data_IF_961731650334
#
_entry.id   IF_961731650334
#
_cell.length_a   1.000
_cell.length_b   1.000
_cell.length_c   1.000
_cell.angle_alpha   90.00
_cell.angle_beta   90.00
_cell.angle_gamma   90.00
#
_symmetry.space_group_name_H-M   'P 1'
#
loop_
_entity.id
_entity.type
_entity.pdbx_description
1 polymer ?
#
# COMPACT_ATOMS: atom_id res chain seq x y z
N UNK A 1 13.84 -46.73 22.55
CA UNK A 1 14.51 -46.25 21.87
C UNK A 1 13.91 -44.63 22.23
N UNK A 2 14.88 -43.90 22.30
CA UNK A 2 13.98 -41.97 22.05
C UNK A 2 14.46 -42.09 20.24
N UNK A 3 13.23 -41.58 19.69
CA UNK A 3 13.14 -41.38 18.52
C UNK A 3 13.29 -39.62 18.64
N UNK A 4 14.39 -39.08 18.03
CA UNK A 4 14.65 -37.92 17.77
C UNK A 4 13.78 -37.44 16.54
N UNK A 5 12.81 -36.60 16.45
CA UNK A 5 12.32 -35.47 15.83
C UNK A 5 13.06 -34.67 15.47
N UNK A 6 13.08 -35.03 13.90
CA UNK A 6 13.68 -33.61 13.43
C UNK A 6 12.66 -33.18 12.70
N UNK A 7 12.87 -31.50 12.76
CA UNK A 7 11.85 -30.91 12.27
C UNK A 7 12.44 -30.04 10.89
N UNK A 8 12.68 -30.39 9.79
CA UNK A 8 13.04 -29.61 8.87
C UNK A 8 12.60 -28.74 8.24
N UNK A 9 12.65 -27.27 7.92
CA UNK A 9 12.14 -26.65 7.11
C UNK A 9 12.45 -26.30 6.13
N UNK A 10 12.06 -26.26 4.55
CA UNK A 10 12.21 -25.99 2.98
C UNK A 10 12.10 -24.70 2.63
N UNK A 11 12.27 -24.12 2.03
CA UNK A 11 11.46 -22.91 0.75
C UNK A 11 11.92 -23.37 0.42
N UNK A 12 10.86 -23.46 -0.66
CA UNK A 12 10.41 -24.00 -2.20
C UNK A 12 10.13 -22.77 -3.14
N UNK A 13 11.08 -21.98 -3.77
CA UNK A 13 10.55 -20.84 -4.81
C UNK A 13 10.28 -22.13 -5.74
N UNK A 14 9.11 -21.42 -6.80
CA UNK A 14 8.98 -21.73 -8.38
C UNK A 14 8.51 -20.88 -8.68
N UNK A 15 8.63 -20.73 -10.15
CA UNK A 15 7.00 -20.17 -11.22
C UNK A 15 5.85 -21.00 -10.80
N UNK A 16 5.19 -20.17 -10.59
CA UNK A 16 3.43 -20.37 -10.86
C UNK A 16 3.14 -21.22 -11.74
N UNK A 17 2.98 -20.36 -12.90
CA UNK A 17 2.72 -19.95 -13.91
C UNK A 17 4.32 -19.14 -14.89
N UNK A 18 4.15 -19.85 -16.51
CA UNK A 18 4.32 -18.96 -17.24
C UNK A 18 3.79 -18.27 -18.11
N UNK A 19 2.79 -17.37 -17.84
CA UNK A 19 1.78 -17.00 -18.84
C UNK A 19 1.61 -16.67 -19.84
N UNK A 20 2.91 -15.95 -20.11
CA UNK A 20 3.45 -15.38 -21.20
C UNK A 20 4.72 -16.42 -21.69
N UNK A 21 4.79 -17.67 -22.31
CA UNK A 21 5.24 -18.66 -22.58
C UNK A 21 6.70 -18.06 -23.19
N UNK A 22 7.70 -18.26 -22.85
CA UNK A 22 9.06 -17.84 -23.60
C UNK A 22 9.79 -16.91 -22.78
N UNK A 23 10.19 -16.22 -23.50
CA UNK A 23 10.82 -14.83 -23.27
C UNK A 23 10.19 -13.83 -22.81
N UNK A 24 8.88 -13.75 -23.13
CA UNK A 24 7.92 -12.89 -23.04
C UNK A 24 7.64 -12.58 -21.62
N UNK A 25 7.85 -11.42 -21.00
CA UNK A 25 7.04 -11.45 -19.40
C UNK A 25 5.87 -11.23 -19.47
N UNK A 26 5.22 -12.13 -18.54
CA UNK A 26 3.78 -11.58 -18.06
C UNK A 26 3.29 -10.42 -17.37
N UNK A 27 4.39 -9.65 -16.74
CA UNK A 27 4.15 -8.68 -16.17
C UNK A 27 3.18 -8.52 -15.26
N UNK A 28 3.14 -9.73 -14.80
CA UNK A 28 2.11 -9.88 -13.46
C UNK A 28 2.16 -8.35 -12.16
N UNK A 29 1.05 -7.68 -11.97
CA UNK A 29 1.14 -7.35 -10.64
C UNK A 29 -0.29 -6.69 -10.29
N UNK A 30 -0.66 -5.75 -9.03
CA UNK A 30 -1.64 -5.30 -9.01
C UNK A 30 -2.27 -6.63 -7.80
N UNK A 31 -1.81 -7.66 -6.70
CA UNK A 31 -2.25 -8.50 -6.43
C UNK A 31 -3.20 -8.04 -5.43
N UNK A 32 -3.86 -8.88 -5.45
CA UNK A 32 -5.19 -8.73 -4.33
C UNK A 32 -6.04 -10.22 -4.24
N UNK A 33 -6.66 -10.15 -3.05
CA UNK A 33 -7.19 -11.34 -2.59
C UNK A 33 -8.73 -11.34 -2.52
N UNK A 34 -9.00 -12.46 -3.10
CA UNK A 34 -11.25 -12.79 -3.03
C UNK A 34 -11.21 -14.15 -2.21
N UNK A 35 -11.30 -13.76 -0.78
CA UNK A 35 -11.51 -15.30 -0.57
C UNK A 35 -10.08 -15.81 -0.51
N UNK A 36 -9.75 -17.25 -0.69
CA UNK A 36 -8.19 -17.83 -0.98
C UNK A 36 -8.03 -17.98 -2.50
N UNK A 37 -8.90 -16.95 -3.42
CA UNK A 37 -8.39 -16.86 -4.59
C UNK A 37 -7.13 -15.70 -5.13
N UNK A 38 -6.40 -15.78 -5.51
CA UNK A 38 -5.65 -14.64 -5.62
C UNK A 38 -5.75 -13.85 -6.86
N UNK A 39 -6.18 -12.37 -7.05
CA UNK A 39 -6.54 -11.77 -8.50
C UNK A 39 -5.22 -11.26 -8.78
N UNK A 40 -5.10 -10.83 -9.81
CA UNK A 40 -4.08 -10.22 -10.87
C UNK A 40 -3.91 -9.57 -12.13
N UNK A 41 -3.79 -8.40 -12.60
CA UNK A 41 -3.47 -8.26 -13.85
C UNK A 41 -2.13 -9.17 -14.42
N UNK A 42 -2.23 -9.70 -15.82
CA UNK A 42 -1.06 -9.86 -16.55
C UNK A 42 -1.69 -10.15 -17.99
N UNK A 43 -0.47 -10.69 -18.66
CA UNK A 43 -0.25 -10.96 -20.32
C UNK A 43 -0.50 -12.06 -20.81
N UNK A 44 -0.96 -12.99 -21.70
CA UNK A 44 -0.55 -14.17 -22.10
C UNK A 44 0.40 -14.09 -23.52
N UNK A 45 0.77 -12.87 -23.67
CA UNK A 45 0.66 -12.56 -25.25
C UNK A 45 -0.32 -12.01 -26.43
N UNK A 46 -1.13 -12.90 -26.26
CA UNK A 46 -2.11 -13.03 -27.10
C UNK A 46 -3.24 -11.79 -27.27
N UNK A 47 -3.85 -11.92 -25.69
CA UNK A 47 -5.20 -10.78 -25.18
C UNK A 47 -5.16 -9.76 -24.64
N UNK A 48 -3.34 -9.32 -24.30
CA UNK A 48 -3.57 -8.12 -23.64
C UNK A 48 -3.15 -7.76 -22.20
N UNK A 49 -3.22 -7.37 -21.77
CA UNK A 49 -3.02 -6.91 -20.13
C UNK A 49 -4.34 -7.05 -20.04
N UNK A 50 -5.22 -8.53 -19.05
CA UNK A 50 -6.38 -9.08 -18.40
C UNK A 50 -6.36 -9.04 -16.87
N UNK A 51 -7.94 -9.60 -16.35
CA UNK A 51 -7.98 -9.94 -15.47
C UNK A 51 -7.47 -10.78 -15.25
N UNK A 52 -6.57 -11.66 -14.10
CA UNK A 52 -6.44 -13.28 -13.64
C UNK A 52 -6.41 -13.86 -12.81
N UNK A 53 -7.16 -15.14 -12.24
CA UNK A 53 -6.97 -15.81 -11.19
C UNK A 53 -6.41 -16.95 -10.42
N UNK A 54 -5.84 -16.87 -9.77
CA UNK A 54 -5.23 -18.20 -8.92
C UNK A 54 -5.45 -19.03 -7.56
N UNK A 55 -5.38 -19.96 -7.81
CA UNK A 55 -5.79 -20.87 -6.46
C UNK A 55 -4.22 -20.89 -5.97
N UNK A 56 -3.16 -20.65 -6.16
CA UNK A 56 -1.89 -21.56 -5.95
C UNK A 56 -1.43 -22.58 -7.17
N UNK A 57 -1.95 -23.15 -7.74
CA UNK A 57 -1.80 -24.16 -9.29
C UNK A 57 -1.53 -23.80 -10.43
N UNK A 58 -1.25 -24.13 -10.91
CA UNK A 58 -0.98 -23.90 -12.49
C UNK A 58 -1.83 -24.18 -13.29
N UNK A 59 -2.57 -25.29 -13.17
CA UNK A 59 -3.92 -25.32 -13.70
C UNK A 59 -5.07 -24.38 -13.53
N UNK A 60 -4.86 -23.77 -11.78
CA UNK A 60 -6.17 -22.78 -11.47
C UNK A 60 -6.04 -21.49 -12.16
N UNK A 61 -4.85 -21.26 -12.24
CA UNK A 61 -4.04 -19.82 -13.17
C UNK A 61 -4.71 -19.81 -14.29
N UNK A 62 -5.62 -18.45 -14.39
CA UNK A 62 -5.95 -19.09 -15.31
C UNK A 62 -6.69 -17.33 -15.51
N UNK A 63 -7.03 -16.70 -16.78
CA UNK A 63 -7.80 -15.52 -17.23
C UNK A 63 -8.83 -15.91 -16.95
N UNK A 64 -9.61 -14.23 -16.60
CA UNK A 64 -10.87 -14.74 -15.77
C UNK A 64 -11.73 -14.05 -16.72
N UNK A 65 -11.27 -12.97 -17.63
CA UNK A 65 -12.76 -12.95 -18.63
C UNK A 65 -11.01 -12.04 -19.96
N UNK A 66 -11.58 -12.35 -20.89
CA UNK A 66 -10.71 -10.92 -21.88
C UNK A 66 -11.62 -10.12 -22.71
N UNK A 67 -11.50 -9.30 -21.59
CA UNK A 67 -12.44 -7.69 -21.55
C UNK A 67 -12.46 -6.71 -22.50
N UNK A 68 -11.61 -6.83 -22.88
CA UNK A 68 -11.12 -6.22 -24.41
C UNK A 68 -10.55 -7.02 -25.42
N UNK A 69 -11.50 -7.57 -26.19
CA UNK A 69 -11.41 -8.78 -26.78
C UNK A 69 -10.48 -8.64 -27.97
N UNK A 70 -9.54 -9.35 -28.14
CA UNK A 70 -8.29 -9.23 -28.84
C UNK A 70 -6.99 -9.20 -28.28
N UNK A 71 -5.75 -8.54 -28.81
CA UNK A 71 -4.48 -8.33 -28.25
C UNK A 71 -4.29 -6.90 -27.65
N UNK A 72 -5.50 -6.12 -27.34
CA UNK A 72 -6.15 -4.96 -26.66
C UNK A 72 -6.04 -5.34 -25.63
N UNK A 73 -5.10 -4.36 -24.26
CA UNK A 73 -5.56 -4.68 -23.03
C UNK A 73 -6.31 -3.66 -22.14
N UNK A 74 -7.03 -4.70 -21.16
CA UNK A 74 -8.55 -3.79 -20.47
C UNK A 74 -7.61 -2.91 -19.56
N UNK A 75 -6.35 -3.41 -19.36
CA UNK A 75 -5.63 -2.69 -18.06
C UNK A 75 -6.55 -2.29 -16.81
N UNK A 76 -6.89 -3.57 -16.04
CA UNK A 76 -7.48 -3.99 -15.02
C UNK A 76 -6.48 -3.02 -13.74
N UNK A 77 -7.13 -2.43 -12.76
CA UNK A 77 -6.31 -1.58 -11.74
C UNK A 77 -7.11 -0.99 -10.37
N UNK A 78 -6.56 -1.23 -9.57
CA UNK A 78 -7.16 -0.38 -8.13
C UNK A 78 -7.80 -2.38 -7.62
N UNK A 79 -7.62 -3.19 -7.39
CA UNK A 79 -7.97 -4.15 -7.54
C UNK A 79 -8.39 -4.05 -5.81
N UNK A 80 -9.52 -4.58 -5.90
CA UNK A 80 -10.13 -3.93 -4.43
C UNK A 80 -11.81 -5.21 -4.06
N UNK A 81 -11.24 -6.05 -2.94
CA UNK A 81 -12.55 -6.97 -2.56
C UNK A 81 -13.51 -5.86 -1.68
N UNK A 82 -14.63 -6.31 -2.28
CA UNK A 82 -15.67 -6.10 -0.96
C UNK A 82 -16.58 -7.18 -0.98
N UNK A 83 -16.44 -7.59 0.51
CA UNK A 83 -17.41 -9.30 0.71
C UNK A 83 -16.86 -10.32 -0.37
N UNK A 84 -17.97 -10.75 -1.21
CA UNK A 84 -17.41 -11.39 -2.35
C UNK A 84 -17.74 -10.87 -3.60
N UNK A 85 -16.79 -9.85 -4.03
CA UNK A 85 -17.25 -9.08 -5.23
C UNK A 85 -15.93 -8.26 -5.52
N UNK A 86 -15.20 -8.40 -6.09
CA UNK A 86 -13.73 -7.64 -7.10
C UNK A 86 -14.51 -6.69 -7.53
N UNK A 87 -13.79 -5.56 -7.37
CA UNK A 87 -14.03 -4.32 -7.69
C UNK A 87 -12.81 -3.34 -8.52
N UNK A 88 -12.62 -3.24 -9.78
CA UNK A 88 -11.46 -2.50 -10.11
C UNK A 88 -11.77 -1.57 -11.72
N UNK A 89 -10.89 -1.05 -12.58
CA UNK A 89 -11.00 -0.28 -13.25
C UNK A 89 -10.92 -0.94 -14.32
N UNK A 90 -11.36 -0.97 -15.61
CA UNK A 90 -10.82 -1.50 -17.29
C UNK A 90 -11.61 -0.85 -17.91
N UNK A 91 -11.38 -1.08 -19.38
CA UNK A 91 -11.65 -0.68 -20.50
C UNK A 91 -12.30 -1.94 -21.04
N UNK A 92 -13.30 -1.70 -21.88
CA UNK A 92 -13.79 -2.40 -23.57
C UNK A 92 -13.40 -1.90 -24.65
N UNK A 93 -14.40 -2.46 -25.76
CA UNK A 93 -14.25 -1.94 -26.99
C UNK A 93 -15.25 -0.72 -27.50
N UNK A 94 -15.90 -0.72 -26.27
CA UNK A 94 -17.28 0.29 -26.59
C UNK A 94 -17.35 1.56 -25.56
N UNK A 95 -16.95 1.27 -24.32
CA UNK A 95 -16.80 2.15 -23.38
C UNK A 95 -14.78 2.85 -22.73
N UNK A 96 -15.09 3.75 -22.58
CA UNK A 96 -13.45 4.12 -22.18
C UNK A 96 -13.21 3.01 -20.66
N UNK A 97 -12.28 3.72 -19.90
CA UNK A 97 -11.71 3.24 -18.38
C UNK A 97 -12.95 3.23 -17.31
N UNK A 98 -13.77 2.30 -17.03
CA UNK A 98 -14.99 2.81 -16.29
C UNK A 98 -14.95 1.27 -14.97
N UNK A 99 -16.20 1.44 -13.97
CA UNK A 99 -15.83 0.64 -13.37
C UNK A 99 -16.41 -0.40 -13.48
N UNK A 100 -15.85 -1.93 -13.10
CA UNK A 100 -15.84 -2.96 -13.19
C UNK A 100 -16.10 -3.79 -11.81
N UNK A 101 -16.69 -5.08 -11.85
CA UNK A 101 -16.67 -6.40 -11.49
C UNK A 101 -16.15 -7.51 -11.39
N UNK A 102 -16.07 -8.42 -10.59
CA UNK A 102 -16.15 -9.33 -10.86
C UNK A 102 -16.47 -10.29 -9.41
N UNK A 103 -17.07 -11.67 -9.75
CA UNK A 103 -16.83 -12.83 -9.07
C UNK A 103 -15.88 -13.93 -8.95
N UNK A 104 -15.34 -13.81 -9.83
CA UNK A 104 -14.18 -14.45 -10.08
C UNK A 104 -14.62 -15.52 -11.65
N UNK A 105 -15.88 -15.31 -12.07
CA UNK A 105 -16.34 -15.67 -13.28
C UNK A 105 -16.00 -14.97 -14.71
N UNK A 106 -15.94 -15.44 -15.17
CA UNK A 106 -16.52 -14.79 -16.94
C UNK A 106 -17.61 -14.40 -16.89
N UNK A 107 -18.47 -15.11 -16.96
CA UNK A 107 -19.71 -14.65 -16.62
C UNK A 107 -20.04 -13.25 -15.38
N UNK A 108 -19.94 -13.70 -14.35
CA UNK A 108 -19.68 -12.78 -12.98
C UNK A 108 -18.94 -11.09 -13.58
N UNK A 109 -18.25 -11.30 -14.58
CA UNK A 109 -16.83 -10.06 -14.56
C UNK A 109 -17.79 -9.10 -15.67
N UNK A 110 -18.22 -8.29 -15.19
CA UNK A 110 -18.80 -7.02 -15.57
C UNK A 110 -18.89 -5.74 -15.39
N UNK A 111 -19.22 -4.89 -16.52
CA UNK A 111 -19.44 -3.25 -16.28
C UNK A 111 -19.99 -3.27 -15.12
N UNK A 112 -20.07 -2.77 -14.20
CA UNK A 112 -21.39 -1.62 -12.88
C UNK A 112 -21.84 -0.69 -13.71
N UNK A 113 -21.22 0.16 -14.15
CA UNK A 113 -22.17 1.18 -15.11
C UNK A 113 -20.79 1.74 -15.95
N UNK A 114 -21.39 2.19 -16.86
CA UNK A 114 -20.80 3.57 -18.37
C UNK A 114 -20.59 4.63 -17.60
N UNK A 115 -20.49 4.99 -16.38
CA UNK A 115 -20.32 6.56 -15.85
C UNK A 115 -20.29 7.68 -16.36
N UNK A 116 -19.32 7.66 -17.39
CA UNK A 116 -18.84 8.70 -18.56
C UNK A 116 -19.38 7.98 -20.05
N UNK A 117 -20.47 8.25 -20.07
CA UNK A 117 -21.31 7.55 -21.24
C UNK A 117 -21.02 7.41 -22.27
N UNK A 118 -20.63 6.11 -23.67
CA UNK A 118 -19.97 5.77 -24.23
C UNK A 118 -18.53 6.33 -24.10
N UNK A 119 -17.73 6.38 -25.74
CA UNK A 119 -16.35 5.94 -25.67
C UNK A 119 -15.22 6.99 -24.15
N UNK A 120 -15.85 7.43 -23.67
CA UNK A 120 -15.22 8.71 -22.69
C UNK A 120 -14.66 7.09 -21.50
N UNK A 121 -13.88 7.79 -20.76
CA UNK A 121 -13.44 7.40 -19.37
C UNK A 121 -13.95 7.95 -18.31
N UNK A 122 -14.31 7.26 -17.09
CA UNK A 122 -14.20 8.15 -16.05
C UNK A 122 -13.56 7.93 -15.20
N UNK A 123 -12.44 7.18 -15.49
CA UNK A 123 -11.17 6.48 -14.88
C UNK A 123 -11.45 6.76 -13.43
N UNK A 124 -12.12 5.48 -13.34
CA UNK A 124 -12.24 5.68 -11.51
C UNK A 124 -10.64 5.18 -10.32
N UNK A 125 -10.88 5.45 -9.75
CA UNK A 125 -9.69 5.11 -8.93
C UNK A 125 -9.94 5.75 -7.19
N UNK A 126 -8.67 4.92 -6.24
CA UNK A 126 -8.64 4.82 -4.94
C UNK A 126 -9.84 4.04 -4.19
N UNK A 127 -9.96 3.13 -4.83
CA UNK A 127 -10.80 2.27 -4.06
C UNK A 127 -10.78 2.30 -2.93
N UNK A 128 -11.58 2.36 -2.12
CA UNK A 128 -12.06 2.24 -0.43
C UNK A 128 -13.76 1.38 -0.05
N UNK A 129 -12.93 0.32 0.74
CA UNK A 129 -14.40 -0.33 1.28
C UNK A 129 -14.89 0.13 2.21
N UNK A 130 -15.69 0.32 2.66
CA UNK A 130 -16.66 1.29 4.08
C UNK A 130 -18.03 0.15 4.28
N UNK A 131 -17.55 -0.76 5.42
CA UNK A 131 -19.19 -1.70 4.87
C UNK A 131 -18.68 -2.22 3.68
N UNK A 132 -20.06 -2.86 3.38
CA UNK A 132 -20.87 -3.08 1.92
C UNK A 132 -20.66 -2.52 0.76
N UNK A 133 -20.14 -0.88 0.84
CA UNK A 133 -19.88 -0.17 -0.18
C UNK A 133 -18.89 0.23 -0.71
N UNK A 134 -18.30 0.17 -1.87
CA UNK A 134 -17.40 0.70 -2.39
C UNK A 134 -17.15 1.63 -2.87
N UNK A 135 -16.50 3.04 -1.86
CA UNK A 135 -16.05 4.31 -2.77
C UNK A 135 -15.05 4.71 -3.22
N UNK A 136 -15.31 5.88 -4.05
CA UNK A 136 -14.14 5.61 -5.00
C UNK A 136 -13.91 7.22 -5.79
N UNK A 137 -12.82 7.54 -6.82
CA UNK A 137 -12.82 8.46 -6.99
C UNK A 137 -13.09 8.40 -8.76
N UNK A 138 -14.01 9.50 -9.14
CA UNK A 138 -14.29 9.13 -10.55
C UNK A 138 -15.11 10.70 -11.07
N UNK A 139 -14.86 10.50 -12.83
CA UNK A 139 -16.10 11.62 -13.04
C UNK A 139 -17.03 11.28 -14.41
N UNK A 140 -18.37 12.09 -14.28
CA UNK A 140 -19.10 11.58 -15.49
C UNK A 140 -18.84 12.33 -16.39
N UNK A 141 -18.05 13.37 -16.75
CA UNK A 141 -17.40 14.29 -17.85
C UNK A 141 -18.60 15.81 -17.55
N UNK A 142 -19.37 15.54 -16.65
CA UNK A 142 -20.07 17.23 -16.16
C UNK A 142 -19.42 17.73 -14.75
N UNK A 143 -19.25 17.05 -13.80
CA UNK A 143 -18.90 17.40 -12.66
C UNK A 143 -17.12 17.34 -11.92
N UNK A 144 -16.74 17.14 -12.99
CA UNK A 144 -15.32 16.95 -12.75
C UNK A 144 -15.10 15.53 -12.09
N UNK A 145 -14.02 15.53 -11.29
CA UNK A 145 -13.51 14.29 -10.18
C UNK A 145 -14.06 14.42 -8.96
N UNK A 146 -14.84 13.40 -8.61
CA UNK A 146 -15.98 13.88 -7.23
C UNK A 146 -15.75 12.59 -6.61
N UNK A 147 -16.58 11.96 -5.60
CA UNK A 147 -16.81 11.07 -4.62
C UNK A 147 -17.40 10.73 -5.08
N UNK A 148 -17.19 9.10 -5.45
CA UNK A 148 -18.59 8.06 -6.09
C UNK A 148 -18.43 7.14 -5.09
N UNK A 149 -20.03 6.43 -5.30
CA UNK A 149 -20.32 5.14 -4.50
C UNK A 149 -21.01 3.86 -5.72
N UNK A 150 -20.66 3.03 -4.99
CA UNK A 150 -21.53 1.86 -5.27
C UNK A 150 -21.88 0.71 -4.72
N UNK A 151 -22.54 -0.12 -4.57
CA UNK A 151 -23.64 -1.22 -3.96
C UNK A 151 -23.16 -2.80 -4.95
N UNK A 152 -22.18 -2.57 -6.08
CA UNK A 152 -22.28 -3.30 -7.42
C UNK A 152 -23.36 -3.35 -7.75
N UNK A 153 -24.17 -2.30 -8.35
CA UNK A 153 -25.24 -2.14 -9.67
C UNK A 153 -25.51 -1.11 -10.17
N UNK A 154 -25.73 -0.82 -11.37
CA UNK A 154 -25.65 0.34 -12.04
C UNK A 154 -26.55 1.87 -11.29
N UNK A 155 -27.49 1.54 -10.49
CA UNK A 155 -28.46 1.98 -9.73
C UNK A 155 -28.02 2.52 -8.09
N UNK A 156 -27.36 1.69 -7.77
CA UNK A 156 -26.51 2.09 -6.47
C UNK A 156 -24.84 2.62 -6.92
N UNK A 157 -24.45 3.01 -7.99
CA UNK A 157 -23.14 3.24 -8.67
C UNK A 157 -23.78 4.99 -9.02
N UNK A 158 -23.37 5.90 -7.82
CA UNK A 158 -23.59 7.36 -8.20
C UNK A 158 -22.62 8.25 -7.51
N UNK A 159 -22.42 9.44 -7.70
CA UNK A 159 -21.48 10.42 -7.20
C UNK A 159 -22.48 11.00 -5.87
N UNK A 160 -21.67 10.79 -4.69
CA UNK A 160 -21.91 10.98 -3.37
C UNK A 160 -22.69 12.66 -3.30
N UNK A 161 -21.74 13.53 -4.06
CA UNK A 161 -21.95 14.99 -3.46
C UNK A 161 -21.10 15.47 -4.83
N UNK A 162 -21.50 16.59 -5.72
CA UNK A 162 -20.89 17.80 -6.11
C UNK A 162 -20.15 18.94 -5.30
N UNK A 163 -18.75 18.40 -4.96
CA UNK A 163 -17.46 19.28 -3.77
C UNK A 163 -17.66 20.69 -4.68
N UNK A 164 -16.74 20.41 -5.78
CA UNK A 164 -16.57 21.51 -6.76
C UNK A 164 -17.32 21.71 -7.61
N UNK A 165 -18.51 22.18 -7.62
CA UNK A 165 -19.47 22.63 -8.33
C UNK A 165 -19.19 22.91 -10.09
N UNK A 166 -19.42 21.92 -10.87
CA UNK A 166 -19.36 22.31 -12.21
C UNK A 166 -18.20 21.47 -12.89
N UNK A 167 -17.84 21.53 -13.73
CA UNK A 167 -16.76 20.96 -14.40
C UNK A 167 -15.47 20.91 -13.89
N UNK A 168 -15.12 21.30 -12.57
CA UNK A 168 -14.07 21.70 -11.88
C UNK A 168 -13.79 20.40 -11.08
N UNK A 169 -12.56 19.99 -10.77
CA UNK A 169 -12.68 18.93 -9.66
C UNK A 169 -12.05 19.03 -8.24
N UNK A 170 -13.45 18.36 -7.52
CA UNK A 170 -12.53 18.31 -6.08
C UNK A 170 -11.55 17.52 -5.47
N UNK A 171 -11.29 16.40 -6.66
CA UNK A 171 -10.10 15.45 -6.46
C UNK A 171 -10.34 15.02 -5.38
N UNK A 172 -10.92 13.85 -4.84
CA UNK A 172 -11.03 13.29 -3.89
C UNK A 172 -9.60 12.23 -3.59
N UNK A 173 -9.25 12.06 -2.20
CA UNK A 173 -7.87 11.42 -2.43
C UNK A 173 -7.69 11.31 -0.85
N UNK A 174 -6.75 10.05 -0.58
CA UNK A 174 -6.53 9.78 0.82
C UNK A 174 -7.68 9.17 1.55
N UNK A 175 -8.58 8.36 0.81
CA UNK A 175 -10.24 7.67 1.19
C UNK A 175 -10.19 6.48 2.21
N UNK A 176 -10.41 6.69 3.49
CA UNK A 176 -9.90 6.20 4.64
C UNK A 176 -10.83 6.02 5.52
N UNK A 177 -11.49 4.91 5.79
CA UNK A 177 -12.84 4.34 6.40
C UNK A 177 -12.49 4.09 7.85
N UNK A 178 -13.39 4.90 8.64
CA UNK A 178 -13.41 4.76 10.48
C UNK A 178 -14.48 4.69 10.55
N UNK A 179 -14.84 3.30 10.94
CA UNK A 179 -16.36 2.55 11.36
C UNK A 179 -17.12 2.84 10.06
N UNK A 180 -17.99 3.36 10.15
CA UNK A 180 -19.12 3.79 8.87
C UNK A 180 -18.71 4.96 8.00
N UNK A 181 -17.76 5.70 8.53
CA UNK A 181 -17.53 6.68 7.97
C UNK A 181 -16.54 7.20 7.43
N UNK A 182 -16.69 7.58 5.82
CA UNK A 182 -15.26 7.81 5.36
C UNK A 182 -15.29 9.32 5.46
N UNK A 183 -13.47 8.90 5.96
CA UNK A 183 -12.58 10.06 5.62
C UNK A 183 -12.20 10.53 4.65
N UNK A 184 -11.58 11.72 4.00
CA UNK A 184 -11.04 11.78 2.68
C UNK A 184 -10.18 13.42 2.45
N UNK A 185 -9.79 13.85 1.16
CA UNK A 185 -9.40 15.17 1.45
C UNK A 185 -9.66 15.30 0.17
N UNK A 186 -10.47 16.66 -0.01
CA UNK A 186 -10.80 16.99 -1.26
C UNK A 186 -10.93 19.02 -1.24
N UNK A 187 -11.12 19.42 -2.51
CA UNK A 187 -10.78 20.68 -2.78
C UNK A 187 -12.41 21.47 -3.25
N UNK A 188 -12.81 22.17 -2.65
CA UNK A 188 -14.41 22.41 -2.74
C UNK A 188 -13.96 24.01 -3.69
N UNK A 189 -12.66 24.77 -4.11
CA UNK A 189 -12.70 25.91 -4.59
C UNK A 189 -12.68 27.19 -3.78
N UNK A 190 -13.27 27.06 -2.73
CA UNK A 190 -13.59 28.32 -1.27
C UNK A 190 -12.08 27.83 -0.60
N UNK A 191 -11.90 26.87 -0.09
CA UNK A 191 -11.47 26.67 1.11
C UNK A 191 -9.62 25.92 0.58
N UNK A 192 -10.05 25.88 -0.33
CA UNK A 192 -8.56 24.47 -1.01
C UNK A 192 -8.82 23.47 -0.39
N UNK A 193 -8.11 22.47 -0.89
CA UNK A 193 -7.78 20.89 -0.20
C UNK A 193 -7.58 20.97 1.65
N UNK A 194 -8.97 20.26 1.97
CA UNK A 194 -9.13 20.22 3.26
C UNK A 194 -10.03 19.04 3.81
N UNK A 195 -9.74 18.60 5.18
CA UNK A 195 -10.09 17.33 5.35
C UNK A 195 -11.85 17.29 5.52
N UNK A 196 -12.38 16.31 4.89
CA UNK A 196 -13.79 16.16 4.50
C UNK A 196 -14.39 14.57 5.39
N UNK A 197 -15.39 14.48 5.71
CA UNK A 197 -16.14 13.55 5.62
C UNK A 197 -17.18 13.29 4.92
N UNK A 198 -17.71 11.69 4.75
CA UNK A 198 -19.30 11.40 4.85
C UNK A 198 -20.03 9.96 4.97
N UNK A 199 -20.92 10.42 5.46
CA UNK A 199 -21.94 9.03 5.48
C UNK A 199 -22.15 8.30 4.49
N UNK A 200 -21.96 8.49 3.14
CA UNK A 200 -22.54 8.44 2.03
C UNK A 200 -23.77 9.18 1.06
N UNK A 201 -24.22 9.98 2.07
CA UNK A 201 -25.54 11.23 1.56
C UNK A 201 -24.39 12.52 1.31
N UNK A 202 -25.17 12.98 0.64
CA UNK A 202 -24.56 14.22 0.24
C UNK A 202 -24.83 15.39 1.77
N UNK A 203 -25.92 14.92 2.41
CA UNK A 203 -25.75 16.15 3.36
C UNK A 203 -24.91 15.76 4.68
N UNK A 204 -24.19 14.58 4.62
CA UNK A 204 -23.38 13.88 5.80
C UNK A 204 -21.95 14.20 4.98
N UNK A 205 -22.16 14.63 3.61
CA UNK A 205 -20.80 15.07 2.66
C UNK A 205 -20.33 16.07 3.15
N UNK A 206 -19.49 16.27 4.06
CA UNK A 206 -18.86 17.89 5.06
C UNK A 206 -17.17 17.84 5.19
N UNK A 207 -16.96 19.30 5.10
CA UNK A 207 -15.91 19.25 5.73
C UNK A 207 -15.82 19.47 7.07
N UNK A 208 -14.44 18.91 7.55
CA UNK A 208 -13.98 18.36 9.35
C UNK A 208 -14.23 19.86 10.01
N UNK A 209 -12.92 20.53 8.98
CA UNK A 209 -12.62 22.01 9.36
C UNK A 209 -11.55 22.86 8.00
N UNK A 210 -11.82 23.79 8.12
CA UNK A 210 -10.64 24.62 7.50
C UNK A 210 -10.02 24.77 8.14
N UNK A 211 -8.49 24.18 8.32
CA UNK A 211 -7.23 24.18 8.94
C UNK A 211 -6.59 25.45 8.48
N UNK A 212 -6.72 25.55 6.91
CA UNK A 212 -5.78 27.09 6.41
C UNK A 212 -6.78 27.44 5.58
N UNK A 213 -7.01 28.77 6.41
CA UNK A 213 -8.06 29.78 5.60
C UNK A 213 -8.05 29.98 4.41
N UNK A 214 -8.77 30.14 3.56
CA UNK A 214 -8.90 30.31 2.43
C UNK A 214 -8.28 29.04 1.23
N UNK A 215 -8.14 29.83 -0.23
CA UNK A 215 -8.43 28.55 -0.84
C UNK A 215 -6.78 27.92 -1.23
N UNK A 216 -5.80 28.10 -0.37
CA UNK A 216 -4.65 27.99 -0.38
C UNK A 216 -4.63 25.95 0.54
N UNK A 217 -5.70 26.05 0.76
CA UNK A 217 -5.85 24.51 1.69
C UNK A 217 -5.12 24.19 2.45
N UNK A 218 -4.81 23.38 3.43
CA UNK A 218 -3.86 22.72 4.20
C UNK A 218 -3.59 21.50 3.68
N UNK A 219 -3.79 20.88 2.56
CA UNK A 219 -3.09 19.69 2.37
C UNK A 219 -2.95 18.64 2.94
N UNK A 220 -4.24 17.98 3.39
CA UNK A 220 -3.81 16.73 4.53
C UNK A 220 -3.61 15.25 3.59
N UNK A 221 -2.53 14.74 4.26
CA UNK A 221 -2.27 13.73 3.72
C UNK A 221 -2.10 12.23 4.45
N UNK A 222 -1.73 11.27 4.20
CA UNK A 222 -1.78 10.38 5.19
C UNK A 222 -2.46 10.02 6.25
N UNK A 223 -3.52 10.16 5.81
CA UNK A 223 -4.51 9.97 6.50
C UNK A 223 -4.45 7.95 7.60
N UNK A 224 -4.03 7.76 9.06
CA UNK A 224 -3.79 6.93 9.28
C UNK A 224 -5.08 6.82 10.63
N UNK A 225 -5.48 5.64 11.05
CA UNK A 225 -6.49 5.35 12.05
C UNK A 225 -5.81 4.61 13.21
N UNK A 226 -6.04 5.20 14.22
CA UNK A 226 -5.49 4.67 15.87
C UNK A 226 -6.92 4.97 16.63
N UNK A 227 -7.03 3.59 16.74
CA UNK A 227 -8.64 3.38 17.27
C UNK A 227 -9.75 4.40 16.99
N UNK A 228 -10.10 5.30 17.16
CA UNK A 228 -11.27 6.04 16.80
C UNK A 228 -10.79 7.74 16.17
N UNK A 229 -9.65 7.42 16.32
CA UNK A 229 -8.56 8.98 15.77
C UNK A 229 -8.41 8.96 14.97
N UNK A 230 -8.17 9.82 13.84
CA UNK A 230 -7.48 9.99 12.36
C UNK A 230 -6.61 10.81 12.71
N UNK A 231 -4.84 10.42 12.29
CA UNK A 231 -4.14 11.08 12.67
C UNK A 231 -3.62 11.77 10.79
N UNK A 232 -3.15 12.59 10.51
CA UNK A 232 -2.51 12.85 9.20
C UNK A 232 -1.66 14.09 9.45
N UNK A 233 -0.67 14.35 8.42
CA UNK A 233 0.20 15.73 8.17
C UNK A 233 -0.98 16.66 7.47
N UNK A 234 -0.68 17.90 7.88
CA UNK A 234 -1.64 19.19 7.43
C UNK A 234 -0.47 20.92 7.78
N UNK A 235 -0.17 21.43 6.46
CA UNK A 235 0.01 23.02 7.27
C UNK A 235 -1.21 23.74 7.60
N UNK A 236 -1.63 24.82 8.68
CA UNK A 236 -2.53 26.16 8.62
C UNK A 236 -1.97 26.98 8.04
N UNK A 237 -1.04 27.27 7.97
CA UNK A 237 -0.02 28.67 7.09
C UNK A 237 0.24 29.12 9.14
N UNK A 238 0.30 28.75 9.26
CA UNK A 238 1.43 29.01 10.64
C UNK A 238 2.41 28.58 10.63
N UNK A 239 2.27 27.20 11.28
CA UNK A 239 2.89 26.40 11.87
C UNK A 239 4.22 25.45 10.71
N UNK A 240 3.35 25.54 9.26
CA UNK A 240 4.30 24.35 8.50
C UNK A 240 3.64 22.77 8.46
N UNK A 241 3.80 21.86 7.56
CA UNK A 241 3.91 20.68 8.01
C UNK A 241 3.75 20.14 9.18
N UNK A 242 2.99 19.72 9.89
CA UNK A 242 3.31 19.23 10.87
C UNK A 242 2.07 17.98 11.25
N UNK A 243 2.28 17.22 12.40
CA UNK A 243 1.27 16.73 13.13
C UNK A 243 -0.33 16.61 13.16
N UNK A 244 -1.09 16.44 12.40
CA UNK A 244 -2.28 16.64 12.97
C UNK A 244 -3.14 15.75 13.49
N UNK A 245 -4.09 15.31 14.30
CA UNK A 245 -5.50 14.93 14.55
C UNK A 245 -6.53 15.18 14.60
N UNK A 246 -7.75 14.11 14.65
CA UNK A 246 -9.22 14.67 14.46
C UNK A 246 -10.09 13.57 14.82
N UNK A 247 -11.11 13.83 15.52
CA UNK A 247 -11.92 12.76 16.20
C UNK A 247 -12.97 13.18 15.36
N UNK A 248 -13.26 13.61 14.38
CA UNK A 248 -14.35 13.87 13.40
C UNK A 248 -15.23 15.19 13.17
N UNK A 249 -15.06 16.12 14.23
CA UNK A 249 -15.52 17.21 14.36
C UNK A 249 -14.36 18.06 14.50
N UNK A 250 -14.81 19.60 14.00
CA UNK A 250 -13.74 21.01 13.97
C UNK A 250 -13.40 21.42 15.35
N UNK A 251 -13.85 20.95 16.42
CA UNK A 251 -13.02 20.59 17.84
C UNK A 251 -11.87 20.27 18.21
N UNK A 252 -12.47 19.02 17.80
CA UNK A 252 -11.34 17.85 18.00
C UNK A 252 -10.51 17.46 16.76
N UNK A 253 -10.24 18.60 15.98
CA UNK A 253 -9.29 18.76 14.83
C UNK A 253 -8.35 19.56 15.32
N UNK A 254 -7.22 19.26 15.47
CA UNK A 254 -6.21 19.84 16.17
C UNK A 254 -4.79 19.65 15.95
N UNK A 255 -3.58 20.70 16.16
CA UNK A 255 -2.33 20.07 15.97
C UNK A 255 -2.00 19.28 17.13
N UNK A 256 -1.08 18.62 16.70
CA UNK A 256 -0.93 17.57 17.96
C UNK A 256 0.73 18.40 18.39
N UNK A 257 1.57 18.54 17.73
CA UNK A 257 3.09 19.23 18.43
C UNK A 257 3.12 20.38 16.88
N UNK A 258 3.62 21.34 17.52
CA UNK A 258 4.26 21.86 16.37
C UNK A 258 5.97 21.17 16.72
N UNK A 259 6.36 20.72 15.77
CA UNK A 259 7.55 19.60 15.89
C UNK A 259 8.84 20.65 15.14
N UNK A 260 8.79 21.08 14.25
CA UNK A 260 10.13 22.34 13.73
C UNK A 260 9.30 23.21 13.66
N UNK A 261 9.71 24.32 15.06
CA UNK A 261 8.98 25.01 15.67
C UNK A 261 8.94 26.53 14.12
N UNK A 262 7.74 27.48 14.60
CA UNK A 262 7.46 28.32 13.37
C UNK A 262 6.99 27.56 12.63
N UNK A 263 7.46 28.48 11.33
CA UNK A 263 6.73 28.13 9.84
C UNK A 263 7.45 27.05 9.11
N UNK A 264 8.09 26.56 9.61
CA UNK A 264 9.40 25.22 9.09
C UNK A 264 7.98 24.16 9.08
N UNK A 265 8.19 23.31 8.20
CA UNK A 265 7.81 22.02 7.93
C UNK A 265 8.51 20.56 8.44
N UNK A 266 7.82 20.12 9.49
CA UNK A 266 8.37 18.74 10.33
C UNK A 266 8.45 17.56 9.05
N UNK A 267 7.27 17.72 7.77
CA UNK A 267 6.97 16.73 7.30
C UNK A 267 6.89 15.42 7.63
N UNK A 268 5.34 15.07 8.58
CA UNK A 268 5.03 14.11 8.62
C UNK A 268 4.92 12.92 8.00
N UNK A 269 5.74 11.66 7.91
CA UNK A 269 5.55 10.97 6.37
C UNK A 269 5.46 9.19 7.55
N UNK A 270 4.97 8.26 6.27
CA UNK A 270 5.23 6.86 6.67
C UNK A 270 4.41 6.50 8.24
N UNK A 271 2.99 7.14 8.31
CA UNK A 271 2.44 7.17 9.82
C UNK A 271 1.67 5.83 9.92
N UNK A 272 2.24 4.92 11.06
CA UNK A 272 1.75 3.57 11.17
C UNK A 272 1.29 3.85 12.67
N UNK A 273 0.24 2.96 12.55
CA UNK A 273 -0.17 2.93 14.03
C UNK A 273 0.26 1.53 14.87
N UNK A 274 0.93 1.42 15.92
CA UNK A 274 1.51 0.42 16.71
C UNK A 274 0.64 0.66 18.12
N UNK A 275 -0.28 -0.26 17.97
CA UNK A 275 -1.18 -0.40 19.51
C UNK A 275 -1.85 1.47 19.17
N UNK A 276 -2.10 1.67 20.17
CA UNK A 276 -2.50 3.06 20.83
C UNK A 276 -1.82 4.76 19.87
N UNK A 277 0.02 4.22 19.91
CA UNK A 277 0.95 5.18 19.14
C UNK A 277 0.71 4.77 17.83
N UNK A 278 0.94 6.18 16.97
CA UNK A 278 1.29 6.61 15.68
C UNK A 278 2.82 6.61 15.82
N UNK A 279 3.42 5.89 15.17
CA UNK A 279 4.94 6.39 14.35
C UNK A 279 4.77 6.79 13.33
N UNK A 280 5.66 7.95 12.67
CA UNK A 280 5.95 8.67 11.59
C UNK A 280 7.48 8.80 11.48
N UNK A 281 7.93 9.13 10.62
CA UNK A 281 9.30 10.06 10.33
C UNK A 281 9.09 11.28 10.39
N UNK A 282 9.89 11.94 10.96
CA UNK A 282 10.07 13.77 10.93
C UNK A 282 10.76 14.57 10.98
N UNK A 283 10.93 15.78 11.03
CA UNK A 283 12.70 16.48 11.60
C UNK A 283 12.12 17.70 12.64
N UNK A 284 12.65 17.81 13.48
CA UNK A 284 12.90 18.88 13.92
C UNK A 284 13.72 20.26 14.04
N UNK A 285 14.30 19.77 12.24
CA UNK A 285 15.10 21.11 12.09
C UNK A 285 16.66 20.97 12.40
N UNK A 286 16.71 19.78 13.74
CA UNK A 286 18.35 19.72 14.25
C UNK A 286 18.80 18.59 13.99
N UNK A 287 18.07 17.11 14.04
CA UNK A 287 18.14 16.15 14.14
C UNK A 287 17.95 15.20 12.31
N UNK A 288 17.54 16.18 11.64
CA UNK A 288 17.23 15.37 10.40
C UNK A 288 15.75 15.19 10.49
N UNK A 289 15.44 14.33 9.81
CA UNK A 289 14.52 13.14 9.58
C UNK A 289 14.80 11.60 10.25
N UNK A 290 13.84 11.64 11.36
CA UNK A 290 14.12 10.36 12.12
C UNK A 290 12.96 9.71 12.46
N UNK A 291 13.02 8.68 13.12
CA UNK A 291 11.74 7.84 14.02
C UNK A 291 11.04 8.61 15.10
N UNK A 292 9.72 9.07 14.94
CA UNK A 292 9.32 9.88 16.25
C UNK A 292 8.14 8.80 16.55
N UNK A 293 7.38 9.07 17.25
CA UNK A 293 6.33 8.84 18.10
C UNK A 293 5.12 9.77 18.56
N UNK A 294 4.04 9.34 18.85
CA UNK A 294 3.00 10.14 19.73
C UNK A 294 1.50 9.66 19.89
N UNK A 295 1.42 9.68 21.23
CA UNK A 295 0.34 9.10 21.85
C UNK A 295 -1.11 9.52 21.42
N UNK A 296 -0.83 11.21 20.83
CA UNK A 296 -1.77 12.21 20.36
C UNK A 296 -1.74 13.11 21.61
N UNK A 297 -0.73 13.29 22.07
CA UNK A 297 -0.25 14.81 23.36
C UNK A 297 1.12 15.43 22.66
N UNK A 298 1.01 16.58 22.75
CA UNK A 298 2.30 17.09 22.82
C UNK A 298 3.77 16.72 23.32
N UNK A 299 3.06 16.46 24.94
CA UNK A 299 4.14 15.72 25.69
C UNK A 299 4.10 14.18 25.15
N UNK A 300 3.78 13.47 24.74
CA UNK A 300 3.75 12.16 23.75
C UNK A 300 4.17 11.97 22.77
N UNK A 301 4.60 13.16 22.14
CA UNK A 301 5.09 13.32 20.43
C UNK A 301 6.37 13.72 20.69
N UNK A 302 7.31 12.61 20.55
CA UNK A 302 8.53 12.52 20.89
C UNK A 302 9.58 11.40 19.87
N UNK A 303 10.71 12.09 19.61
CA UNK A 303 12.01 11.20 18.87
C UNK A 303 11.93 10.27 19.73
N UNK A 304 12.19 9.59 18.73
CA UNK A 304 12.41 7.52 19.28
C UNK A 304 13.89 7.55 19.71
N UNK A 305 14.39 8.15 18.35
CA UNK A 305 16.01 7.54 18.54
C UNK A 305 16.50 9.04 17.60
N UNK A 306 18.25 9.35 17.81
CA UNK A 306 18.50 9.97 16.79
C UNK A 306 19.47 9.09 16.18
N UNK A 307 18.86 7.86 14.90
CA UNK A 307 19.69 7.59 14.14
C UNK A 307 21.35 7.66 13.77
N UNK A 308 20.81 8.73 12.75
CA UNK A 308 21.62 9.31 12.14
C UNK A 308 22.34 10.21 13.10
N UNK A 309 23.63 10.19 13.67
CA UNK A 309 23.70 11.82 14.54
C UNK A 309 23.83 13.01 14.13
N UNK A 310 22.80 13.99 14.63
CA UNK A 310 23.09 15.96 13.89
C UNK A 310 22.63 15.93 13.19
N UNK A 311 22.78 16.59 12.47
CA UNK A 311 21.75 17.25 11.26
C UNK A 311 21.40 16.61 9.73
N UNK A 312 22.02 15.31 9.96
CA UNK A 312 22.00 14.34 9.39
C UNK A 312 20.92 13.47 9.49
N UNK A 313 19.90 13.22 8.73
CA UNK A 313 18.52 12.33 9.10
C UNK A 313 18.69 10.85 8.83
N UNK A 314 18.30 10.24 8.74
CA UNK A 314 18.34 8.39 8.78
C UNK A 314 17.49 8.43 7.89
N UNK A 315 16.28 9.38 7.19
CA UNK A 315 15.45 9.07 6.28
C UNK A 315 14.67 7.75 6.64
N UNK A 316 13.54 7.44 7.75
CA UNK A 316 13.24 6.00 8.00
C UNK A 316 12.04 5.98 6.86
N UNK A 317 11.74 4.53 6.06
CA UNK A 317 10.26 4.77 5.52
C UNK A 317 10.32 3.11 5.61
N UNK A 318 9.56 2.25 4.62
CA UNK A 318 8.27 0.75 4.63
C UNK A 318 8.00 0.91 6.32
N UNK A 319 7.61 1.92 6.54
CA UNK A 319 7.31 1.11 7.98
C UNK A 319 6.24 -0.12 8.09
N UNK A 320 6.76 -0.90 8.64
CA UNK A 320 5.70 -2.72 8.52
C UNK A 320 6.16 -3.11 10.04
N UNK A 321 5.02 -3.50 10.32
CA UNK A 321 4.31 -4.64 12.35
C UNK A 321 4.65 -5.61 11.97
N UNK A 322 5.31 -5.87 13.06
CA UNK A 322 5.29 -7.41 12.86
C UNK A 322 5.35 -7.90 14.84
N UNK A 323 3.94 -8.32 15.24
CA UNK A 323 3.34 -7.92 16.76
C UNK A 323 3.41 -6.64 17.11
N UNK A 324 4.40 -6.27 18.00
CA UNK A 324 4.06 -5.03 19.00
C UNK A 324 5.93 -4.69 18.60
N UNK A 325 6.21 -4.97 17.07
CA UNK A 325 7.83 -4.34 16.89
C UNK A 325 8.13 -3.76 15.16
N UNK A 326 8.27 -2.73 15.49
CA UNK A 326 8.35 -1.71 14.00
C UNK A 326 9.33 -2.41 13.30
N UNK A 327 9.09 -2.46 12.22
CA UNK A 327 10.27 -2.81 11.36
C UNK A 327 10.29 -1.67 10.27
N UNK A 328 11.80 -0.73 9.77
CA UNK A 328 11.88 0.04 8.14
C UNK A 328 12.86 -0.08 8.67
N UNK A 329 13.37 0.66 7.07
CA UNK A 329 14.49 0.91 6.52
C UNK A 329 14.62 2.19 7.10
N UNK A 330 16.43 2.29 7.48
CA UNK A 330 17.24 3.63 8.06
C UNK A 330 18.00 3.63 7.56
N UNK A 331 19.04 4.64 7.29
CA UNK A 331 20.58 4.96 7.20
C UNK A 331 21.21 5.42 8.70
N UNK A 332 22.08 4.99 9.04
CA UNK A 332 23.16 5.33 10.36
C UNK A 332 24.16 6.00 9.83
N UNK A 333 24.43 6.61 8.83
CA UNK A 333 25.63 7.00 8.14
C UNK A 333 26.88 5.86 8.28
N UNK A 334 26.62 4.63 8.71
CA UNK A 334 28.06 4.00 8.67
C UNK A 334 27.63 2.92 8.32
N UNK A 335 26.49 2.16 7.70
CA UNK A 335 25.63 1.18 7.33
C UNK A 335 25.01 1.25 6.12
N UNK A 336 24.43 2.55 5.58
CA UNK A 336 23.41 2.91 4.52
C UNK A 336 22.62 2.49 5.28
N UNK A 337 21.70 2.79 3.84
CA UNK A 337 19.94 2.05 4.22
C UNK A 337 20.10 0.80 4.19
N UNK A 338 20.01 0.23 5.92
CA UNK A 338 19.48 -1.37 6.02
C UNK A 338 18.17 -1.44 6.59
N UNK A 339 17.73 -2.31 6.79
CA UNK A 339 16.47 -2.85 7.73
C UNK A 339 16.83 -2.81 9.36
N UNK A 340 16.01 -2.15 9.89
CA UNK A 340 15.73 -1.85 11.63
C UNK A 340 14.79 -2.29 12.09
N UNK A 341 14.94 -2.09 13.04
CA UNK A 341 13.26 -2.50 13.90
C UNK A 341 13.40 -1.56 15.14
N UNK A 342 11.95 -1.24 15.72
CA UNK A 342 12.06 -0.50 16.93
C UNK A 342 10.52 -1.16 17.89
N UNK A 343 10.69 -1.02 18.88
CA UNK A 343 9.97 -1.38 20.41
C UNK A 343 9.13 -0.63 20.61
N UNK A 344 9.73 0.67 19.91
CA UNK A 344 9.36 2.26 20.41
C UNK A 344 10.13 3.02 21.16
N UNK A 345 11.12 2.18 22.05
CA UNK A 345 12.33 2.71 23.00
C UNK A 345 14.02 3.02 22.24
N UNK A 346 14.47 3.91 22.68
CA UNK A 346 15.87 4.26 22.05
C UNK A 346 16.36 2.73 22.08
N UNK A 347 16.90 2.10 23.26
CA UNK A 347 17.51 1.04 23.89
C UNK A 347 16.93 0.01 22.48
N UNK A 348 15.08 -0.29 22.08
CA UNK A 348 14.74 -1.16 21.36
C UNK A 348 15.04 -0.88 19.95
N UNK A 349 15.45 0.18 19.39
CA UNK A 349 15.52 0.42 18.09
C UNK A 349 16.86 0.68 17.54
N UNK A 350 17.19 -0.46 16.72
CA UNK A 350 18.41 -1.08 16.73
C UNK A 350 18.90 -1.39 15.25
N UNK A 351 19.29 -1.25 14.37
CA UNK A 351 19.71 -2.36 12.67
C UNK A 351 19.91 -3.72 13.02
N UNK A 352 18.80 -4.38 12.25
CA UNK A 352 18.85 -5.37 12.28
C UNK A 352 19.95 -6.68 11.99
N UNK A 353 20.71 -5.97 10.65
CA UNK A 353 21.76 -6.08 9.88
C UNK A 353 22.16 -5.36 9.00
N UNK A 354 23.58 -5.19 8.96
CA UNK A 354 24.20 -4.43 7.57
C UNK A 354 23.98 -5.79 6.79
N UNK A 355 23.67 -5.76 6.19
CA UNK A 355 23.48 -6.93 4.87
C UNK A 355 24.84 -6.41 3.76
N UNK A 356 24.67 -5.11 3.74
CA UNK A 356 25.62 -4.83 2.69
C UNK A 356 26.84 -3.76 3.47
N UNK A 357 27.82 -4.67 3.76
CA UNK A 357 28.79 -4.11 4.77
C UNK A 357 29.23 -3.27 4.51
N UNK A 358 29.65 -2.15 5.47
CA UNK A 358 29.99 -0.86 5.29
C UNK A 358 28.91 0.46 4.95
N UNK A 359 29.40 1.56 4.68
CA UNK A 359 28.68 2.16 4.14
C UNK A 359 27.60 2.41 2.76
N UNK A 360 27.63 0.86 2.27
CA UNK A 360 26.73 0.99 0.56
C UNK A 360 24.64 0.30 1.32
N UNK A 361 24.76 0.74 0.40
CA UNK A 361 22.92 0.69 0.62
C UNK A 361 22.88 -1.07 0.22
N UNK A 362 21.87 -1.44 1.48
CA UNK A 362 21.42 -2.67 0.92
C UNK A 362 19.61 -2.84 -0.28
N UNK A 363 19.90 -1.85 -0.10
CA UNK A 363 18.27 -1.27 -0.73
C UNK A 363 16.90 -2.03 -0.40
N UNK A 364 16.88 -2.25 0.98
CA UNK A 364 15.87 -2.95 1.43
C UNK A 364 14.25 -2.20 0.64
N UNK A 365 13.44 -3.21 0.42
CA UNK A 365 12.32 -2.65 -0.20
C UNK A 365 11.15 -4.00 0.17
N UNK A 366 9.77 -3.78 -0.57
CA UNK A 366 8.64 -4.45 -0.46
C UNK A 366 8.33 -5.01 0.75
N UNK A 367 8.53 -4.57 1.74
CA UNK A 367 8.74 -5.35 3.79
C UNK A 367 7.01 -6.06 3.52
N UNK A 368 7.14 -7.48 3.68
CA UNK A 368 5.98 -7.78 3.83
C UNK A 368 5.90 -9.15 4.70
N UNK A 369 4.93 -9.22 5.74
CA UNK A 369 4.95 -10.02 6.95
C UNK A 369 4.20 -11.39 6.07
N UNK A 370 5.06 -12.77 6.59
CA UNK A 370 4.33 -13.79 6.09
C UNK A 370 4.35 -14.65 7.73
N UNK A 371 3.35 -14.90 8.85
CA UNK A 371 3.13 -14.99 10.22
C UNK A 371 4.38 -14.08 11.24
N UNK A 372 5.53 -14.95 11.54
CA UNK A 372 5.87 -13.83 11.94
C UNK A 372 7.28 -13.60 11.35
N UNK A 373 7.87 -13.58 10.37
CA UNK A 373 9.10 -13.19 9.15
C UNK A 373 8.42 -12.15 8.58
N UNK A 374 9.39 -11.09 8.57
CA UNK A 374 9.73 -10.23 7.29
C UNK A 374 10.21 -10.35 5.92
N UNK A 375 9.63 -10.58 5.08
CA UNK A 375 10.02 -10.93 3.90
C UNK A 375 10.07 -9.41 2.69
N UNK A 376 11.53 -9.15 2.23
CA UNK A 376 11.74 -8.15 1.04
C UNK A 376 13.06 -8.20 0.21
N UNK A 377 12.53 -7.20 -0.50
CA UNK A 377 14.02 -7.74 -1.65
C UNK A 377 15.21 -6.95 -1.13
N UNK A 378 16.51 -7.58 -1.19
CA UNK A 378 17.81 -7.01 -0.76
C UNK A 378 18.96 -7.31 -1.82
N UNK A 379 19.97 -6.20 -1.50
CA UNK A 379 21.25 -6.37 -1.80
C UNK A 379 22.67 -6.86 -0.83
N UNK A 380 23.28 -7.76 -1.12
CA UNK A 380 23.96 -7.97 -0.34
C UNK A 380 25.59 -7.49 -0.95
N UNK A 381 25.29 -7.22 -2.07
CA UNK A 381 26.37 -6.38 -2.67
C UNK A 381 27.33 -7.38 -3.57
N UNK A 382 27.17 -8.78 -3.37
CA UNK A 382 27.36 -10.15 -4.21
C UNK A 382 26.15 -10.86 -5.31
N UNK A 383 25.56 -10.62 -4.52
CA UNK A 383 24.10 -11.52 -5.55
C UNK A 383 22.83 -10.66 -5.58
N UNK A 384 23.36 -9.26 -6.05
CA UNK A 384 22.23 -8.43 -6.59
C UNK A 384 21.18 -8.19 -5.97
N UNK A 385 20.14 -7.31 -6.37
CA UNK A 385 18.75 -7.64 -5.53
C UNK A 385 17.87 -8.62 -5.75
N UNK A 386 17.86 -9.59 -4.55
CA UNK A 386 17.13 -11.07 -4.34
C UNK A 386 16.40 -11.08 -3.44
N UNK A 387 15.67 -12.27 -2.86
CA UNK A 387 14.31 -12.16 -1.65
C UNK A 387 14.85 -12.54 -0.69
N UNK A 388 15.05 -11.83 0.41
CA UNK A 388 15.36 -12.15 1.90
C UNK A 388 14.10 -12.12 2.44
N UNK A 389 14.75 -12.71 4.12
CA UNK A 389 13.93 -12.59 5.10
C UNK A 389 14.22 -12.15 6.52
N UNK A 390 13.90 -12.04 7.52
CA UNK A 390 14.44 -11.86 8.89
C UNK A 390 13.16 -12.54 10.05
N UNK A 391 13.93 -12.62 10.70
CA UNK A 391 13.31 -13.27 12.02
C UNK A 391 13.32 -11.81 13.20
N UNK A 392 13.49 -10.92 12.60
CA UNK A 392 13.97 -9.94 13.67
C UNK A 392 15.38 -10.35 14.34
N UNK A 393 16.60 -10.89 13.97
CA UNK A 393 18.05 -11.12 14.54
C UNK A 393 18.96 -10.88 13.11
N UNK A 394 20.01 -10.39 13.46
CA UNK A 394 21.16 -10.86 12.45
C UNK A 394 21.53 -12.17 11.92
N UNK A 395 21.49 -12.98 12.81
CA UNK A 395 21.64 -14.35 12.01
C UNK A 395 20.73 -14.86 11.78
N UNK A 396 19.01 -14.87 11.88
CA UNK A 396 17.83 -14.88 11.16
C UNK A 396 17.49 -14.06 10.11
N UNK A 397 18.23 -13.51 9.51
CA UNK A 397 18.13 -12.03 8.47
C UNK A 397 19.09 -12.81 7.71
N UNK A 398 19.01 -13.23 6.18
CA UNK A 398 19.25 -14.19 4.98
C UNK A 398 18.28 -14.00 4.13
N UNK A 399 19.28 -14.31 2.91
CA UNK A 399 19.02 -14.29 1.77
C UNK A 399 17.59 -15.66 1.54
N UNK A 400 17.16 -15.87 1.16
CA UNK A 400 15.79 -17.34 0.99
C UNK A 400 16.34 -17.86 -0.33
N UNK A 401 17.07 -17.16 -1.48
CA UNK A 401 17.29 -18.17 -2.59
C UNK A 401 17.95 -16.70 -3.61
N UNK A 402 19.45 -17.05 -4.09
CA UNK A 402 20.00 -16.27 -5.02
C UNK A 402 18.83 -17.24 -6.66
N UNK A 403 17.72 -15.64 -6.72
CA UNK A 403 17.09 -16.50 -8.15
C UNK A 403 17.77 -16.12 -9.42
N UNK A 404 18.21 -15.15 -9.67
CA UNK A 404 19.23 -15.08 -10.66
C UNK A 404 21.15 -15.08 -9.95
N UNK A 405 21.50 -16.51 -10.44
CA UNK A 405 23.27 -16.52 -10.13
C UNK A 405 24.00 -15.50 -10.25
N UNK A 406 24.59 -15.00 -9.17
CA UNK A 406 25.42 -14.16 -9.07
C UNK A 406 25.35 -13.06 -9.08
N UNK A 407 26.17 -11.90 -9.33
CA UNK A 407 25.89 -10.49 -8.86
C UNK A 407 24.94 -9.62 -9.90
N UNK A 408 23.84 -10.71 -10.39
CA UNK A 408 22.96 -9.64 -11.40
C UNK A 408 21.42 -10.13 -10.53
N UNK A 409 20.56 -9.01 -10.27
CA UNK A 409 19.65 -9.00 -9.70
C UNK A 409 18.36 -10.05 -10.47
N UNK A 410 17.76 -10.63 -9.41
CA UNK A 410 15.96 -11.06 -9.58
C UNK A 410 15.06 -9.76 -9.84
N UNK A 411 15.32 -9.03 -8.81
CA UNK A 411 14.35 -7.44 -8.77
C UNK A 411 13.06 -8.60 -8.27
N UNK A 412 12.69 -8.64 -7.09
CA UNK A 412 11.86 -9.52 -6.29
C UNK A 412 10.59 -8.46 -5.88
N UNK A 413 9.87 -8.30 -6.48
CA UNK A 413 8.27 -6.73 -6.52
C UNK A 413 7.26 -7.79 -6.21
N UNK A 414 6.31 -6.92 -5.77
CA UNK A 414 4.94 -6.86 -5.59
C UNK A 414 4.94 -8.36 -4.47
N UNK A 415 5.39 -8.44 -3.31
CA UNK A 415 5.29 -8.98 -2.62
C UNK A 415 3.91 -9.08 -2.15
N UNK A 416 3.33 -10.83 -1.85
CA UNK A 416 1.60 -10.34 -1.20
C UNK A 416 2.05 -12.04 -0.63
N UNK A 417 0.86 -12.15 0.52
CA UNK A 417 0.41 -13.25 1.18
C UNK A 417 -0.27 -13.82 1.01
N UNK A 418 -0.48 -14.87 1.04
CA UNK A 418 -1.94 -16.00 1.08
C UNK A 418 -1.98 -17.17 1.78
N UNK A 419 -2.36 -17.15 2.80
CA UNK A 419 -2.34 -18.35 3.36
C UNK A 419 -0.43 -18.56 4.15
N UNK A 420 -0.23 -19.85 3.47
CA UNK A 420 1.30 -19.92 4.06
C UNK A 420 2.29 -19.78 3.02
N UNK A 421 1.90 -18.87 1.66
CA UNK A 421 2.55 -18.54 0.62
C UNK A 421 2.55 -17.27 0.13
N UNK A 422 4.17 -16.51 -0.03
CA UNK A 422 4.28 -15.97 -0.83
C UNK A 422 4.21 -15.75 -2.04
N UNK A 423 3.73 -14.68 -3.15
CA UNK A 423 3.60 -14.74 -4.22
C UNK A 423 4.33 -13.50 -4.42
N UNK A 424 5.15 -13.35 -5.58
CA UNK A 424 6.13 -12.03 -6.08
C UNK A 424 6.56 -12.27 -7.65
N UNK A 425 6.53 -11.33 -7.71
CA UNK A 425 7.25 -11.26 -9.24
C UNK A 425 8.53 -11.66 -8.88
N UNK A 426 9.49 -12.18 -10.13
CA UNK A 426 10.99 -11.66 -10.03
C UNK A 426 11.58 -12.37 -11.54
N UNK A 427 13.01 -11.85 -12.08
CA UNK A 427 12.94 -12.46 -13.27
C UNK A 427 14.36 -13.07 -13.25
N UNK A 428 14.22 -14.14 -14.22
CA UNK A 428 15.09 -14.87 -14.41
C UNK A 428 15.60 -14.82 -15.93
N UNK A 429 16.97 -15.80 -16.37
CA UNK A 429 17.35 -15.35 -18.07
C UNK A 429 16.59 -16.86 -18.40
N UNK A 430 15.70 -17.37 -18.03
CA UNK A 430 14.69 -18.40 -18.79
C UNK A 430 13.64 -18.23 -18.87
N UNK A 431 13.23 -17.84 -17.98
CA UNK A 431 11.73 -17.03 -18.00
C UNK A 431 11.32 -16.04 -17.99
N UNK A 432 12.22 -14.87 -18.18
CA UNK A 432 11.90 -13.22 -17.90
C UNK A 432 11.11 -13.25 -16.31
N UNK A 433 10.21 -12.51 -16.64
CA UNK A 433 9.87 -11.76 -15.74
C UNK A 433 8.19 -12.39 -15.27
N UNK A 434 8.48 -13.57 -14.18
CA UNK A 434 7.33 -14.40 -14.27
C UNK A 434 6.67 -13.92 -12.68
N UNK A 435 5.26 -14.52 -12.79
CA UNK A 435 5.11 -15.06 -11.23
C UNK A 435 5.29 -16.06 -10.62
N UNK A 436 5.85 -15.43 -9.19
CA UNK A 436 6.13 -17.23 -8.02
C UNK A 436 5.37 -17.23 -6.93
N UNK A 437 5.47 -18.28 -6.36
CA UNK A 437 5.03 -18.91 -5.21
C UNK A 437 6.35 -19.04 -4.47
N UNK A 438 6.19 -18.83 -3.25
CA UNK A 438 7.43 -19.49 -2.12
C UNK A 438 6.55 -20.35 -0.93
N UNK A 439 6.54 -21.41 -1.27
CA UNK A 439 6.32 -22.18 0.28
C UNK A 439 6.84 -22.99 0.83
N UNK A 440 6.52 -22.83 2.43
CA UNK A 440 7.57 -23.06 3.53
C UNK A 440 7.01 -24.73 3.64
N UNK A 441 7.65 -25.65 3.39
CA UNK A 441 7.49 -27.37 3.65
C UNK A 441 8.39 -27.72 4.75
N UNK A 442 7.66 -28.22 5.56
CA UNK A 442 8.04 -28.53 6.84
C UNK A 442 7.78 -30.10 6.52
N UNK A 443 9.05 -31.04 6.84
CA UNK A 443 9.34 -32.26 6.98
C UNK A 443 9.66 -32.70 8.14
N UNK A 444 8.60 -33.83 8.64
CA UNK A 444 9.06 -34.11 10.02
C UNK A 444 10.24 -35.75 9.15
N UNK A 445 11.56 -35.85 10.05
CA UNK A 445 11.63 -37.15 10.16
C UNK A 445 11.55 -38.07 11.25
N UNK A 446 11.63 -39.18 11.68
CA UNK A 446 11.98 -39.45 12.54
C UNK A 446 12.84 -40.70 12.58
N UNK A 447 13.67 -40.52 13.33
CA UNK A 447 14.98 -41.23 13.11
C UNK A 447 14.84 -42.02 14.39
#
# INVERSE_FOLDING_TARGET
MDYVTTYCSKYVVNILKDINSGIGASNSDEFTVMGSTLYFKATDGSNGVELWRSDGTTESTVMVKDIYSGATSSWPGHLTTVGSTLYFKATDSSNGVELWKSDGTASGTMLVKDIRSGAGSSNPSKFTAVGSTLYFRATDGVNGDELWKSDGTASGTVMVKDIRSGASHSSPLYLTAVGSTLYFVANDGITGTELWKSDGTTAGTVMVKDIKSGASGSWPEQLTVVGSTLYFQADDGISGYELWKSDGTTAGTVLVKDINSGDFDSYPNQLTAMGSTIYFQASDGSSGFELWKSDGTTAGTVLVKDINSGSGGSYPYSFTLIGSTLYFVANDDISGYEVWKSDGTTAGTMLVKDIRSGASDSDPAYFTVMGSTLYFQANDGTNGIELWKSDGTAAGTVMVKDIRSGASSSDPEDLTVIGSTLYFNSYDTVSGRELRMMNIEHTITYN
#
